data_IF_865251042595
#
_entry.id   IF_865251042595
#
_cell.length_a   1.000
_cell.length_b   1.000
_cell.length_c   1.000
_cell.angle_alpha   90.00
_cell.angle_beta   90.00
_cell.angle_gamma   90.00
#
_symmetry.space_group_name_H-M   'P 1'
#
loop_
_entity.id
_entity.type
_entity.pdbx_description
1 polymer ?
#
# COMPACT_ATOMS: atom_id res chain seq x y z
N UNK A 1 20.66 -5.64 3.91
CA UNK A 1 20.06 -6.39 2.68
C UNK A 1 18.88 -5.80 2.13
N UNK A 2 19.08 -5.27 0.60
CA UNK A 2 17.15 -4.63 0.01
C UNK A 2 16.62 -5.57 -0.41
N UNK A 3 15.68 -5.98 0.24
CA UNK A 3 14.32 -6.49 0.50
C UNK A 3 13.03 -6.30 -1.20
N UNK A 4 14.22 -5.90 -2.05
CA UNK A 4 13.22 -5.67 -3.04
C UNK A 4 14.29 -5.53 -4.71
N UNK A 5 13.76 -6.08 -5.50
CA UNK A 5 15.10 -6.34 -6.84
C UNK A 5 13.96 -5.45 -7.66
N UNK A 6 14.48 -4.56 -8.77
CA UNK A 6 13.77 -4.50 -9.67
C UNK A 6 14.79 -4.89 -11.20
N UNK A 7 13.86 -5.25 -12.05
CA UNK A 7 14.03 -5.79 -12.93
C UNK A 7 13.82 -5.12 -14.70
N UNK A 8 14.99 -5.04 -15.66
CA UNK A 8 14.71 -4.16 -16.88
C UNK A 8 14.61 -5.71 -17.80
N UNK A 9 14.36 -5.14 -18.88
CA UNK A 9 13.75 -6.33 -19.82
C UNK A 9 15.04 -5.57 -21.23
N UNK A 10 15.94 -6.05 -21.54
CA UNK A 10 17.04 -5.95 -22.07
C UNK A 10 16.58 -6.82 -23.71
N UNK A 11 16.31 -7.85 -23.82
CA UNK A 11 16.05 -9.20 -24.65
C UNK A 11 14.45 -9.35 -24.86
N UNK A 12 13.84 -9.59 -25.81
CA UNK A 12 12.77 -9.97 -26.43
C UNK A 12 12.75 -11.82 -25.16
N UNK A 13 11.70 -11.75 -24.50
CA UNK A 13 10.82 -12.94 -23.91
C UNK A 13 10.99 -14.30 -24.37
N UNK A 14 10.75 -15.12 -23.80
CA UNK A 14 10.66 -16.52 -24.32
C UNK A 14 8.94 -16.64 -24.16
N UNK A 15 8.21 -17.51 -23.76
CA UNK A 15 6.74 -17.78 -23.62
C UNK A 15 6.67 -17.83 -21.92
N UNK A 16 7.90 -18.37 -21.25
CA UNK A 16 7.96 -18.37 -19.70
C UNK A 16 9.18 -17.57 -19.22
N UNK A 17 9.18 -16.84 -18.23
CA UNK A 17 10.22 -16.30 -17.46
C UNK A 17 9.90 -17.17 -16.01
N UNK A 18 11.48 -17.42 -15.45
CA UNK A 18 11.66 -17.83 -13.86
C UNK A 18 12.52 -17.26 -13.46
N UNK A 19 11.76 -16.44 -12.29
CA UNK A 19 12.93 -16.19 -11.27
C UNK A 19 12.92 -17.21 -10.18
N UNK A 20 14.09 -16.92 -9.88
CA UNK A 20 14.82 -17.88 -8.43
C UNK A 20 15.63 -17.32 -7.27
N UNK A 21 15.50 -17.48 -6.38
CA UNK A 21 15.95 -16.81 -5.56
C UNK A 21 16.39 -17.91 -4.54
N UNK A 22 17.74 -17.65 -4.17
CA UNK A 22 18.37 -18.34 -3.03
C UNK A 22 19.34 -17.79 -1.98
N UNK A 23 19.17 -18.27 -1.03
CA UNK A 23 19.07 -17.85 0.34
C UNK A 23 20.17 -19.00 1.28
N UNK A 24 21.51 -18.53 1.23
CA UNK A 24 22.46 -19.38 1.76
C UNK A 24 22.08 -18.49 3.11
N UNK A 25 22.22 -19.69 4.31
CA UNK A 25 21.95 -19.11 5.93
C UNK A 25 22.55 -20.50 6.70
N UNK A 26 23.20 -20.14 7.64
CA UNK A 26 23.46 -21.20 9.07
C UNK A 26 22.05 -21.02 9.57
N UNK A 27 21.63 -22.13 9.58
CA UNK A 27 20.42 -22.27 10.91
C UNK A 27 21.12 -22.59 12.33
N UNK A 28 19.72 -22.03 13.01
CA UNK A 28 20.07 -22.15 14.76
C UNK A 28 20.99 -23.23 15.20
N UNK A 29 21.19 -24.65 14.34
CA UNK A 29 21.75 -25.56 14.85
C UNK A 29 23.07 -26.15 14.37
N UNK A 30 23.69 -24.37 13.62
CA UNK A 30 24.85 -24.82 13.61
C UNK A 30 25.25 -25.76 11.48
N UNK A 31 24.33 -26.01 10.86
CA UNK A 31 23.76 -26.35 9.62
C UNK A 31 23.91 -25.38 8.77
N UNK A 32 24.88 -25.31 7.36
CA UNK A 32 24.95 -24.47 6.44
C UNK A 32 23.60 -25.18 5.63
N UNK A 33 22.66 -23.98 5.24
CA UNK A 33 21.67 -24.68 4.35
C UNK A 33 21.39 -23.29 3.07
N UNK A 34 20.51 -24.10 1.96
CA UNK A 34 20.13 -23.06 1.03
C UNK A 34 18.64 -23.27 1.12
N UNK A 35 18.25 -21.98 1.06
CA UNK A 35 16.64 -22.13 0.85
C UNK A 35 16.63 -21.40 -0.20
N UNK A 36 15.60 -22.37 -1.90
CA UNK A 36 15.62 -21.48 -3.21
C UNK A 36 13.82 -21.82 -3.29
N UNK A 37 13.82 -20.21 -3.59
CA UNK A 37 12.30 -20.15 -4.11
C UNK A 37 12.19 -19.98 -5.48
N UNK A 38 11.45 -20.68 -5.90
CA UNK A 38 11.18 -20.84 -8.03
C UNK A 38 9.86 -20.15 -8.17
N UNK A 39 9.76 -19.19 -9.31
CA UNK A 39 8.56 -18.48 -9.61
C UNK A 39 8.54 -18.83 -11.07
N UNK A 40 8.04 -19.18 -11.68
CA UNK A 40 7.68 -19.31 -13.47
C UNK A 40 5.95 -18.38 -13.77
N UNK A 41 6.54 -17.18 -14.26
CA UNK A 41 5.38 -16.63 -14.99
C UNK A 41 5.61 -16.92 -16.61
N UNK A 42 3.83 -16.68 -17.03
CA UNK A 42 3.63 -16.87 -18.23
C UNK A 42 4.46 -15.49 -19.09
N UNK A 43 4.55 -15.01 -20.26
CA UNK A 43 4.56 -13.98 -20.84
C UNK A 43 3.59 -13.92 -22.07
N UNK A 44 3.17 -12.62 -22.51
CA UNK A 44 1.93 -12.22 -23.19
C UNK A 44 2.43 -10.94 -24.03
N UNK A 45 2.19 -11.07 -25.18
CA UNK A 45 1.77 -9.72 -25.88
C UNK A 45 0.87 -8.75 -25.54
N UNK A 46 -0.29 -9.62 -24.89
CA UNK A 46 -1.68 -8.86 -25.08
C UNK A 46 -1.85 -7.95 -23.96
N UNK A 47 -1.61 -6.44 -24.21
CA UNK A 47 -1.71 -5.45 -22.95
C UNK A 47 -2.95 -5.54 -22.51
N UNK A 48 -4.05 -6.09 -22.33
CA UNK A 48 -5.22 -6.12 -21.67
C UNK A 48 -5.09 -7.20 -21.08
N UNK A 49 -4.28 -8.38 -21.35
CA UNK A 49 -3.89 -9.54 -19.74
C UNK A 49 -2.90 -8.32 -19.02
N UNK A 50 -1.73 -8.05 -19.56
CA UNK A 50 -0.73 -7.18 -18.83
C UNK A 50 -1.35 -6.37 -17.82
N UNK A 51 -2.60 -5.47 -18.45
CA UNK A 51 -3.07 -4.80 -16.61
C UNK A 51 -3.67 -5.08 -16.27
N UNK A 52 -4.72 -6.10 -16.57
CA UNK A 52 -5.82 -7.50 -16.12
C UNK A 52 -5.02 -8.23 -14.50
N UNK A 53 -3.59 -8.62 -15.07
CA UNK A 53 -2.58 -8.99 -14.17
C UNK A 53 -1.70 -8.37 -13.53
N UNK A 54 -2.25 -6.71 -13.12
CA UNK A 54 -1.06 -5.78 -13.07
C UNK A 54 -1.45 -6.26 -10.99
N UNK A 55 -0.42 -6.40 -10.42
CA UNK A 55 -0.06 -6.54 -9.20
C UNK A 55 -0.25 -5.17 -8.17
N UNK A 56 -1.43 -4.70 -7.83
CA UNK A 56 -1.01 -4.08 -6.82
C UNK A 56 -0.86 -3.52 -5.66
N UNK A 57 -0.31 -5.00 -5.22
CA UNK A 57 -0.08 -5.28 -3.62
C UNK A 57 1.66 -4.88 -4.07
N UNK A 58 2.12 -5.89 -5.01
CA UNK A 58 3.50 -5.49 -5.04
C UNK A 58 3.91 -4.72 -5.58
N UNK A 59 3.01 -3.61 -6.77
CA UNK A 59 3.63 -2.15 -6.49
C UNK A 59 3.80 -1.30 -5.72
N UNK A 60 2.47 -1.04 -4.93
CA UNK A 60 2.57 -0.35 -3.70
C UNK A 60 3.65 -0.80 -2.61
N UNK A 61 4.57 -1.50 -2.54
CA UNK A 61 5.12 -2.18 -1.78
C UNK A 61 6.21 -1.50 -2.31
N UNK A 62 6.94 -2.14 -3.48
CA UNK A 62 7.75 -1.56 -4.57
C UNK A 62 8.24 0.01 -4.07
N UNK A 63 7.17 0.64 -4.68
CA UNK A 63 7.57 2.66 -4.63
C UNK A 63 7.49 2.94 -3.31
N UNK A 64 6.54 2.42 -2.22
CA UNK A 64 6.92 2.71 -0.86
C UNK A 64 8.42 2.80 -0.32
N UNK A 65 8.92 1.05 -0.89
CA UNK A 65 10.37 1.25 -0.18
C UNK A 65 11.30 1.79 -1.05
N UNK A 66 10.94 2.23 -2.63
CA UNK A 66 12.15 3.06 -3.11
C UNK A 66 11.86 4.62 -2.61
N UNK A 67 10.63 4.87 -2.39
CA UNK A 67 10.67 6.37 -1.98
C UNK A 67 11.50 6.54 -0.74
N UNK A 68 10.77 5.75 0.40
CA UNK A 68 11.52 5.52 1.54
C UNK A 68 12.90 5.61 1.56
N UNK A 69 14.10 4.45 0.95
CA UNK A 69 15.18 4.30 0.37
C UNK A 69 15.54 5.44 -0.15
N UNK A 70 15.23 6.42 -0.74
CA UNK A 70 15.33 7.21 -1.69
C UNK A 70 15.47 8.89 -0.46
N UNK A 71 14.45 9.02 -0.14
CA UNK A 71 13.81 9.77 1.39
C UNK A 71 15.20 9.58 2.52
N UNK A 72 15.65 8.41 2.71
CA UNK A 72 17.17 8.13 3.72
C UNK A 72 17.64 8.52 3.46
N UNK A 73 18.44 8.22 1.63
CA UNK A 73 19.48 8.64 1.02
C UNK A 73 19.71 10.02 1.03
N UNK A 74 18.52 11.08 1.21
CA UNK A 74 19.16 12.66 1.31
C UNK A 74 18.16 13.40 -0.01
N UNK A 75 17.59 12.24 -0.78
CA UNK A 75 16.36 12.94 -1.63
C UNK A 75 15.46 13.85 -0.99
N UNK A 76 15.52 14.95 -1.35
CA UNK A 76 14.45 15.82 -1.39
C UNK A 76 12.91 14.60 -1.00
N UNK A 77 11.79 15.12 -0.34
CA UNK A 77 10.44 14.63 0.24
C UNK A 77 9.83 14.51 -1.08
N UNK A 78 9.52 15.61 -1.77
CA UNK A 78 8.75 16.31 -3.06
C UNK A 78 9.16 14.75 -3.89
N UNK A 79 10.45 14.78 -4.44
CA UNK A 79 10.58 13.96 -5.41
C UNK A 79 10.05 12.49 -5.75
N UNK A 80 9.89 11.97 -4.35
CA UNK A 80 9.11 10.73 -3.82
C UNK A 80 8.06 11.22 -3.80
N UNK A 81 7.32 11.80 -3.69
CA UNK A 81 6.16 12.53 -3.24
C UNK A 81 5.24 12.23 -5.29
N UNK A 82 5.97 13.04 -5.61
CA UNK A 82 5.80 13.32 -7.32
C UNK A 82 6.41 11.82 -7.84
N UNK A 83 6.85 11.41 -7.99
CA UNK A 83 7.24 9.87 -8.70
C UNK A 83 6.12 8.67 -7.96
N UNK A 84 5.66 9.26 -6.91
CA UNK A 84 4.22 8.44 -6.50
C UNK A 84 3.47 8.87 -7.67
N UNK A 85 2.80 10.17 -7.74
CA UNK A 85 1.96 10.57 -8.71
C UNK A 85 2.05 10.08 -9.57
N UNK A 86 3.19 10.32 -10.71
CA UNK A 86 4.11 10.14 -12.14
C UNK A 86 3.57 8.62 -12.15
N UNK A 87 4.19 7.79 -11.10
CA UNK A 87 3.56 6.07 -11.56
C UNK A 87 2.37 6.09 -11.60
N UNK A 88 0.99 6.38 -11.24
CA UNK A 88 -0.50 5.97 -11.03
C UNK A 88 -0.58 6.88 -12.67
N UNK A 89 -0.27 7.98 -13.10
CA UNK A 89 0.02 9.07 -14.09
C UNK A 89 0.31 8.09 -15.85
N UNK A 90 1.19 7.89 -15.02
CA UNK A 90 1.98 7.02 -16.72
C UNK A 90 0.93 5.54 -16.61
N UNK A 91 0.76 4.83 -15.25
CA UNK A 91 0.26 3.50 -15.87
C UNK A 91 -1.11 3.83 -16.21
N UNK A 92 -1.80 4.52 -15.48
CA UNK A 92 -3.65 4.66 -16.32
C UNK A 92 -3.49 5.20 -17.53
N UNK A 93 -2.43 6.38 -18.14
CA UNK A 93 -2.58 7.21 -19.10
C UNK A 93 -1.94 5.70 -19.91
N UNK A 94 -0.63 5.32 -19.86
CA UNK A 94 -0.12 3.95 -20.63
C UNK A 94 -1.71 3.36 -21.25
N UNK A 95 -3.11 3.13 -20.20
CA UNK A 95 -3.52 1.99 -20.52
C UNK A 95 -4.62 2.69 -21.05
N UNK A 96 -5.10 3.91 -20.96
CA UNK A 96 -6.00 4.85 -21.44
C UNK A 96 -5.15 4.80 -23.37
N UNK A 97 -4.39 5.00 -23.33
CA UNK A 97 -3.66 5.23 -24.49
C UNK A 97 -3.73 3.84 -25.82
N UNK A 98 -4.10 2.85 -24.67
CA UNK A 98 -4.03 1.32 -25.47
C UNK A 98 -5.22 0.63 -25.41
N UNK A 99 -6.37 1.11 -24.93
CA UNK A 99 -7.52 0.81 -25.02
C UNK A 99 -8.88 1.59 -25.21
N UNK A 100 -8.08 3.00 -26.00
CA UNK A 100 -9.41 4.23 -25.84
C UNK A 100 -9.64 3.86 -27.18
N UNK A 101 -10.59 3.14 -27.73
CA UNK A 101 -10.92 3.79 -29.05
C UNK A 101 -11.89 4.12 -29.01
N UNK A 102 -11.87 5.48 -29.54
CA UNK A 102 -12.19 6.94 -29.93
C UNK A 102 -13.20 7.35 -29.06
N UNK A 103 -13.74 6.80 -28.09
CA UNK A 103 -14.37 7.41 -27.06
C UNK A 103 -13.88 8.97 -26.26
N UNK A 104 -14.31 9.68 -26.47
CA UNK A 104 -14.11 11.05 -25.24
C UNK A 104 -14.73 10.69 -24.11
N UNK A 105 -14.18 11.23 -22.78
CA UNK A 105 -14.67 11.19 -21.52
C UNK A 105 -14.04 10.16 -20.59
N UNK A 106 -14.09 11.05 -19.62
CA UNK A 106 -14.10 9.89 -18.19
C UNK A 106 -12.25 9.69 -18.21
N UNK A 107 -11.74 9.41 -16.82
CA UNK A 107 -10.51 8.25 -16.44
C UNK A 107 -10.88 7.33 -16.77
N UNK A 108 -10.22 6.92 -17.61
CA UNK A 108 -10.24 5.31 -18.24
C UNK A 108 -9.38 4.37 -16.83
N UNK A 109 -9.58 3.25 -16.72
CA UNK A 109 -9.41 2.58 -15.70
C UNK A 109 -10.01 1.01 -16.18
N UNK A 110 -9.09 -0.35 -16.81
CA UNK A 110 -9.31 -1.49 -16.24
C UNK A 110 -10.41 -2.03 -15.44
N UNK A 111 -11.72 -2.62 -15.98
CA UNK A 111 -12.47 -2.94 -15.08
C UNK A 111 -12.56 -4.14 -14.39
N UNK A 112 -11.44 -5.22 -14.80
CA UNK A 112 -11.09 -5.75 -14.01
C UNK A 112 -9.74 -5.54 -13.43
N UNK A 113 -9.04 -6.65 -12.62
CA UNK A 113 -7.88 -6.24 -12.14
C UNK A 113 -7.89 -5.25 -11.39
N UNK A 114 -6.46 -5.34 -10.41
CA UNK A 114 -6.86 -4.44 -9.54
C UNK A 114 -5.54 -2.89 -9.80
N UNK A 115 -5.39 -2.29 -10.98
CA UNK A 115 -5.11 -1.35 -11.57
C UNK A 115 -5.81 0.08 -10.95
N UNK A 116 -7.43 -0.61 -11.60
CA UNK A 116 -8.07 0.71 -11.08
C UNK A 116 -7.93 1.29 -9.47
N UNK A 117 -7.25 0.39 -8.75
CA UNK A 117 -7.47 0.47 -7.33
C UNK A 117 -6.09 1.40 -6.94
N UNK A 118 -5.64 1.62 -8.16
CA UNK A 118 -3.84 2.14 -7.93
C UNK A 118 -3.68 3.58 -7.11
N UNK A 119 -4.62 4.23 -7.98
CA UNK A 119 -4.90 5.86 -7.65
C UNK A 119 -4.90 6.30 -5.68
N UNK A 120 -6.39 5.44 -5.49
CA UNK A 120 -6.49 4.90 -4.02
C UNK A 120 -5.24 4.58 -3.30
N UNK A 121 -4.80 3.86 -3.40
CA UNK A 121 -3.29 3.73 -2.73
C UNK A 121 -2.22 5.03 -2.88
N UNK A 122 -1.89 5.08 -4.00
CA UNK A 122 -0.93 6.43 -4.35
C UNK A 122 -1.50 7.72 -3.34
N UNK A 123 -2.61 8.07 -3.28
CA UNK A 123 -3.36 9.05 -2.30
C UNK A 123 -3.13 8.59 -0.63
N UNK A 124 -3.78 7.17 -0.64
CA UNK A 124 -3.14 7.04 0.97
C UNK A 124 -1.64 6.87 1.23
N UNK A 125 -1.00 6.54 0.33
CA UNK A 125 0.56 6.97 0.39
C UNK A 125 1.24 7.91 0.71
N UNK A 126 0.91 8.72 -0.06
CA UNK A 126 1.09 10.41 -0.31
C UNK A 126 0.02 11.59 1.23
N UNK A 127 -0.80 10.26 1.72
CA UNK A 127 -1.54 11.08 3.18
C UNK A 127 -0.56 10.07 4.22
N UNK A 128 0.24 8.79 4.48
CA UNK A 128 1.03 8.62 5.23
C UNK A 128 1.65 9.00 5.86
N UNK A 129 2.39 8.92 7.25
CA UNK A 129 3.60 9.73 7.88
C UNK A 129 4.76 9.48 7.29
N UNK A 130 4.97 8.84 6.66
CA UNK A 130 6.61 8.89 5.71
C UNK A 130 6.06 9.94 4.57
N UNK A 131 5.30 10.12 3.73
CA UNK A 131 5.54 10.61 3.02
C UNK A 131 4.26 12.19 2.99
N UNK A 132 3.55 12.37 4.00
CA UNK A 132 2.46 13.52 3.61
C UNK A 132 3.41 15.36 4.07
N UNK A 133 3.29 16.27 3.47
CA UNK A 133 3.58 17.29 3.16
C UNK A 133 2.31 18.30 3.92
N UNK A 134 2.92 19.53 4.34
CA UNK A 134 2.16 20.39 4.63
C UNK A 134 1.89 20.37 5.91
N UNK A 135 1.93 19.38 7.01
CA UNK A 135 1.60 19.17 8.13
C UNK A 135 3.08 18.91 9.14
N UNK A 136 2.81 19.86 10.43
CA UNK A 136 3.88 19.14 11.52
C UNK A 136 3.77 17.65 11.95
N UNK A 137 4.80 17.04 11.60
CA UNK A 137 5.38 15.93 12.42
C UNK A 137 6.87 15.99 12.82
N UNK A 138 6.72 14.68 14.14
CA UNK A 138 8.18 14.96 14.60
C UNK A 138 8.83 14.40 14.12
N UNK A 139 10.10 14.27 13.88
CA UNK A 139 11.32 13.34 12.65
C UNK A 139 11.42 12.12 13.15
N UNK A 140 11.34 12.25 14.40
CA UNK A 140 11.27 10.59 15.21
C UNK A 140 10.12 9.61 14.35
N UNK A 141 8.79 10.50 14.70
CA UNK A 141 7.54 9.43 13.90
C UNK A 141 7.80 8.97 12.67
N UNK A 142 8.39 10.25 11.60
CA UNK A 142 8.31 10.32 10.71
C UNK A 142 9.46 8.84 10.07
N UNK A 143 10.42 8.79 10.85
CA UNK A 143 11.76 7.75 10.72
C UNK A 143 11.32 6.60 11.52
N UNK A 144 10.68 6.74 12.01
CA UNK A 144 9.62 5.35 12.41
C UNK A 144 9.38 4.57 11.72
N UNK A 145 8.39 5.86 11.10
CA UNK A 145 7.31 5.43 9.92
C UNK A 145 8.18 4.96 8.38
N UNK A 146 8.98 5.54 8.23
CA UNK A 146 9.67 5.16 7.22
C UNK A 146 10.56 3.45 7.10
N UNK A 147 10.93 3.16 8.43
CA UNK A 147 11.77 2.33 8.73
C UNK A 147 10.94 1.24 8.76
N UNK A 148 9.65 1.24 9.55
CA UNK A 148 8.35 0.05 9.33
C UNK A 148 8.22 -0.15 8.03
N UNK A 149 7.92 1.14 6.63
CA UNK A 149 7.98 0.66 5.48
C UNK A 149 8.78 0.17 4.83
N UNK A 150 10.21 0.19 5.38
CA UNK A 150 11.41 -0.81 4.79
C UNK A 150 11.59 -2.08 5.21
N UNK A 151 10.80 -2.40 6.23
CA UNK A 151 11.13 -3.83 6.53
C UNK A 151 10.23 -4.61 6.70
N UNK A 152 8.90 -3.93 6.65
CA UNK A 152 7.84 -4.95 7.03
C UNK A 152 7.40 -5.50 5.74
N UNK A 153 7.13 -6.94 5.46
CA UNK A 153 6.03 -7.77 4.67
C UNK A 153 5.06 -6.98 4.07
N UNK A 154 4.62 -7.36 2.60
CA UNK A 154 3.91 -6.59 1.72
C UNK A 154 2.46 -6.07 2.38
N UNK A 155 1.80 -7.64 3.05
CA UNK A 155 0.45 -7.52 3.76
C UNK A 155 0.60 -6.23 4.62
N UNK A 156 1.49 -5.67 5.52
CA UNK A 156 1.39 -5.29 6.55
C UNK A 156 1.37 -3.48 5.80
N UNK A 157 2.33 -3.54 4.72
CA UNK A 157 2.53 -2.31 4.21
C UNK A 157 1.23 -1.61 3.75
N UNK A 158 0.32 -2.61 3.18
CA UNK A 158 -1.02 -2.49 2.47
C UNK A 158 -1.80 -1.80 3.76
N UNK A 159 -1.94 -2.91 4.27
CA UNK A 159 -2.63 -2.14 5.62
C UNK A 159 -2.30 -1.16 6.43
N UNK A 160 -1.36 -0.36 6.59
CA UNK A 160 -0.72 1.02 6.90
C UNK A 160 -0.90 2.00 6.21
N UNK A 161 -0.98 1.67 4.76
CA UNK A 161 -1.52 2.73 3.66
C UNK A 161 -3.01 2.59 3.74
N UNK A 162 -4.21 1.30 3.51
CA UNK A 162 -5.16 1.62 3.49
C UNK A 162 -6.04 0.75 4.65
N UNK A 163 -6.06 1.28 5.91
CA UNK A 163 -6.60 0.85 7.12
C UNK A 163 -7.67 0.05 6.77
N UNK A 164 -8.43 -1.11 7.78
CA UNK A 164 -9.55 -2.27 7.51
C UNK A 164 -10.08 -1.35 8.56
N UNK A 165 -11.51 -1.03 7.69
CA UNK A 165 -12.26 -0.47 8.46
C UNK A 165 -13.63 -1.79 8.99
N UNK A 166 -14.18 -1.76 10.43
CA UNK A 166 -15.21 -2.86 10.61
C UNK A 166 -15.80 -1.88 11.41
N UNK A 167 -17.41 -2.32 10.91
CA UNK A 167 -18.31 -1.51 11.43
C UNK A 167 -18.82 -2.51 12.71
N UNK A 168 -19.11 -2.01 13.65
CA UNK A 168 -19.20 -3.27 15.34
C UNK A 168 -19.93 -2.46 15.80
N UNK A 169 -21.31 -1.77 15.59
CA UNK A 169 -22.04 -1.06 16.29
C UNK A 169 -22.99 -2.33 16.78
N UNK A 170 -23.16 -3.64 16.30
CA UNK A 170 -23.73 -5.03 16.84
C UNK A 170 -23.23 -5.09 18.00
N UNK A 171 -21.79 -4.76 18.26
CA UNK A 171 -20.38 -5.40 18.75
C UNK A 171 -20.21 -4.41 19.95
N UNK A 172 -20.49 -3.07 20.41
CA UNK A 172 -20.07 -2.48 21.29
C UNK A 172 -20.72 -1.27 21.86
N UNK A 173 -21.76 -1.87 22.80
CA UNK A 173 -22.92 -0.85 23.62
C UNK A 173 -21.98 -0.83 25.31
N UNK A 174 -20.89 -1.78 25.08
CA UNK A 174 -20.38 -2.10 26.49
C UNK A 174 -19.01 -2.15 26.33
N UNK A 175 -17.87 -1.52 27.29
CA UNK A 175 -16.52 -1.25 27.55
C UNK A 175 -16.26 -2.66 27.10
N UNK A 176 -14.90 -2.76 26.85
CA UNK A 176 -13.96 -3.15 26.26
C UNK A 176 -12.92 -4.48 26.90
N UNK A 177 -13.76 -4.41 28.13
CA UNK A 177 -13.27 -4.99 29.42
C UNK A 177 -13.61 -6.41 28.79
N UNK A 178 -13.13 -7.59 29.57
CA UNK A 178 -13.48 -8.86 29.25
C UNK A 178 -14.31 -9.33 30.53
N UNK A 179 -15.77 -9.61 29.72
CA UNK A 179 -16.49 -10.02 30.58
C UNK A 179 -17.48 -11.83 30.41
N UNK A 180 -17.72 -12.54 31.36
CA UNK A 180 -17.73 -13.75 31.23
C UNK A 180 -19.48 -13.75 30.27
N UNK A 181 -19.20 -13.33 29.45
CA UNK A 181 -20.50 -13.35 28.76
C UNK A 181 -20.63 -13.43 26.87
N UNK A 182 -20.99 -14.13 25.83
CA UNK A 182 -21.28 -14.46 24.70
C UNK A 182 -20.75 -12.97 23.72
N UNK A 183 -21.20 -12.07 24.36
CA UNK A 183 -21.17 -10.94 23.37
C UNK A 183 -19.40 -10.09 23.81
N UNK A 184 -19.09 -10.09 24.56
CA UNK A 184 -17.64 -10.13 24.94
C UNK A 184 -16.69 -10.91 24.60
N UNK A 185 -17.42 -12.24 24.54
CA UNK A 185 -15.80 -13.47 23.95
C UNK A 185 -16.09 -13.42 22.34
N UNK A 186 -17.26 -13.41 21.43
CA UNK A 186 -17.27 -12.87 20.35
C UNK A 186 -16.63 -11.82 20.18
N UNK A 187 -16.63 -10.24 20.44
CA UNK A 187 -15.77 -9.02 20.16
C UNK A 187 -14.26 -9.39 20.38
N UNK A 188 -13.80 -10.15 21.55
CA UNK A 188 -12.85 -10.23 21.79
C UNK A 188 -12.09 -11.91 20.77
N UNK A 189 -12.49 -12.57 20.11
CA UNK A 189 -12.72 -13.30 18.99
C UNK A 189 -12.29 -12.82 18.02
N UNK A 190 -13.12 -11.85 17.47
CA UNK A 190 -12.76 -10.77 16.05
C UNK A 190 -11.63 -10.19 16.14
N UNK A 191 -11.57 -9.58 17.28
CA UNK A 191 -10.33 -8.71 16.96
C UNK A 191 -8.84 -9.22 17.39
N UNK A 192 -9.07 -10.66 18.26
CA UNK A 192 -8.09 -11.45 17.98
C UNK A 192 -7.37 -11.77 16.79
N UNK A 193 -8.53 -12.25 15.95
CA UNK A 193 -8.92 -12.74 14.83
C UNK A 193 -7.80 -11.59 13.58
N UNK A 194 -8.31 -10.69 13.94
CA UNK A 194 -7.83 -9.48 13.10
C UNK A 194 -6.44 -8.51 13.40
N UNK A 195 -6.52 -9.12 14.31
CA UNK A 195 -4.37 -9.43 14.78
C UNK A 195 -3.92 -10.17 14.79
N UNK A 196 -4.01 -11.34 14.00
CA UNK A 196 -3.37 -12.86 14.54
C UNK A 196 -2.36 -12.60 13.35
N UNK A 197 -2.51 -11.97 12.19
CA UNK A 197 -1.81 -12.14 11.03
C UNK A 197 -0.94 -10.56 11.25
N UNK A 198 -0.84 -10.08 12.01
CA UNK A 198 -0.60 -8.69 12.12
C UNK A 198 1.23 -8.76 12.40
N UNK A 199 1.73 -8.09 12.07
CA UNK A 199 3.77 -8.26 12.26
C UNK A 199 4.03 -7.38 13.61
N UNK A 200 3.13 -6.59 13.97
CA UNK A 200 3.17 -5.68 15.36
C UNK A 200 1.94 -5.90 15.97
N UNK A 201 2.25 -6.51 17.46
CA UNK A 201 0.63 -6.35 18.24
C UNK A 201 0.81 -4.54 19.15
N UNK A 202 0.07 -3.61 18.41
CA UNK A 202 -0.13 -2.61 18.64
C UNK A 202 -1.14 -2.63 20.17
N UNK A 203 -1.25 -1.77 20.91
CA UNK A 203 -2.46 -1.47 22.26
C UNK A 203 -3.64 -1.25 21.39
N UNK A 204 -4.82 -2.20 21.69
CA UNK A 204 -6.07 -1.71 21.14
C UNK A 204 -6.21 -0.33 22.46
N UNK A 205 -6.87 0.77 21.33
CA UNK A 205 -7.33 2.04 21.48
C UNK A 205 -8.42 2.72 21.41
N UNK A 206 -9.48 2.98 22.49
CA UNK A 206 -10.77 3.67 22.29
C UNK A 206 -11.01 4.54 22.16
N UNK A 207 -11.08 5.18 20.83
CA UNK A 207 -11.46 6.79 20.98
C UNK A 207 -12.70 6.95 20.72
N UNK A 208 -13.25 7.76 21.65
CA UNK A 208 -14.64 8.46 21.26
C UNK A 208 -14.73 9.42 20.76
N UNK A 209 -15.64 10.29 20.55
CA UNK A 209 -15.66 11.34 19.34
C UNK A 209 -15.21 13.00 20.30
N UNK A 210 -15.22 12.75 21.56
CA UNK A 210 -14.85 13.62 22.54
C UNK A 210 -13.28 13.47 22.85
N UNK A 211 -12.81 12.53 22.44
CA UNK A 211 -11.03 11.94 22.95
C UNK A 211 -10.38 13.00 21.72
N UNK A 212 -9.33 13.26 22.92
CA UNK A 212 -8.03 14.57 22.55
C UNK A 212 -7.20 13.96 21.45
N UNK A 213 -6.78 12.66 21.19
CA UNK A 213 -6.44 11.78 19.89
C UNK A 213 -7.57 11.36 18.74
N UNK A 214 -8.91 11.98 18.84
CA UNK A 214 -9.58 11.46 17.37
C UNK A 214 -9.39 11.83 16.32
N UNK A 215 -8.31 12.72 15.96
CA UNK A 215 -7.58 13.09 15.00
C UNK A 215 -6.65 11.73 14.13
N UNK A 216 -5.92 11.38 15.04
CA UNK A 216 -5.46 10.03 14.81
C UNK A 216 -6.14 8.67 13.74
N UNK A 217 -7.43 8.93 14.26
CA UNK A 217 -8.65 8.06 13.86
C UNK A 217 -9.15 8.94 12.16
N UNK A 218 -9.54 9.89 12.63
CA UNK A 218 -9.95 10.88 11.46
C UNK A 218 -8.63 10.89 10.01
N UNK A 219 -7.09 10.91 10.69
CA UNK A 219 -5.86 10.59 9.68
C UNK A 219 -5.61 9.42 9.00
N UNK A 220 -6.73 8.45 9.39
CA UNK A 220 -6.47 7.02 8.71
C UNK A 220 -8.03 6.87 7.50
N UNK A 221 -8.92 7.82 7.76
CA UNK A 221 -10.09 8.44 6.51
C UNK A 221 -9.17 8.42 5.26
N UNK A 222 -8.55 7.95 4.44
CA UNK A 222 -7.47 7.98 3.39
C UNK A 222 -8.43 9.04 2.67
N UNK A 223 -9.68 8.79 2.21
CA UNK A 223 -10.38 8.66 1.35
C UNK A 223 -10.90 10.53 1.26
N UNK A 224 -10.79 11.08 2.73
CA UNK A 224 -11.39 12.27 3.13
C UNK A 224 -10.37 13.55 2.98
N UNK A 225 -11.35 14.86 2.41
CA UNK A 225 -10.14 15.72 2.52
C UNK A 225 -9.48 16.03 3.65
N UNK A 226 -8.26 16.61 3.69
CA UNK A 226 -7.62 17.00 4.84
C UNK A 226 -6.72 18.25 4.51
N UNK A 227 -6.73 19.12 5.38
CA UNK A 227 -6.26 20.78 4.99
C UNK A 227 -4.90 20.65 4.19
N UNK A 228 -3.88 19.75 4.08
CA UNK A 228 -3.13 19.47 3.33
C UNK A 228 -2.57 18.82 1.87
N UNK A 229 -3.75 18.06 1.60
CA UNK A 229 -3.79 16.93 0.54
C UNK A 229 -5.50 16.83 -0.10
N UNK A 230 -5.89 16.55 -0.93
CA UNK A 230 -6.87 16.11 -1.80
C UNK A 230 -7.26 14.90 -1.07
N UNK A 231 -9.18 15.16 -1.22
CA UNK A 231 -9.99 13.91 -1.20
C UNK A 231 -9.86 12.60 -2.07
N UNK A 232 -10.19 11.94 -2.34
CA UNK A 232 -10.06 10.38 -3.33
C UNK A 232 -10.63 11.29 -4.56
N UNK A 233 -11.71 12.15 -4.51
CA UNK A 233 -12.73 12.55 -5.96
C UNK A 233 -11.43 13.64 -6.53
N UNK A 234 -10.93 14.58 -5.20
CA UNK A 234 -9.89 15.62 -5.93
C UNK A 234 -9.20 15.26 -6.64
N UNK A 235 -8.18 13.98 -5.89
CA UNK A 235 -7.33 13.16 -6.71
C UNK A 235 -7.55 12.67 -7.58
N UNK A 236 -8.83 11.97 -8.29
CA UNK A 236 -8.78 11.02 -9.67
C UNK A 236 -8.81 12.34 -10.52
N UNK A 237 -9.75 13.52 -9.99
CA UNK A 237 -9.54 14.93 -11.05
C UNK A 237 -8.07 15.16 -11.27
N UNK A 238 -7.51 15.30 -10.25
CA UNK A 238 -5.67 15.99 -10.84
C UNK A 238 -5.05 14.49 -12.18
N UNK A 239 -5.36 13.90 -11.27
CA UNK A 239 -4.73 12.68 -11.74
C UNK A 239 -5.40 12.73 -13.58
N UNK A 240 -6.76 12.82 -13.57
CA UNK A 240 -6.92 12.77 -15.06
C UNK A 240 -6.81 14.48 -15.70
N UNK A 241 -6.55 15.39 -15.59
CA UNK A 241 -6.05 16.40 -15.35
C UNK A 241 -4.43 15.83 -16.07
N UNK A 242 -3.61 15.57 -15.19
CA UNK A 242 -2.14 14.90 -15.52
C UNK A 242 -1.89 14.13 -16.93
N UNK A 243 -3.15 13.71 -17.01
CA UNK A 243 -3.15 12.31 -18.21
C UNK A 243 -3.41 12.98 -19.65
N UNK A 244 -4.22 14.50 -19.16
CA UNK A 244 -4.56 15.00 -20.60
C UNK A 244 -3.76 16.05 -20.60
N UNK A 245 -2.65 16.75 -19.91
CA UNK A 245 -2.28 17.53 -20.01
C UNK A 245 -0.58 17.05 -21.02
#
# INVERSE_FOLDING_TARGET
KRNIVQVELEEKLSTFVCFQAALLYTSSKGDRRIRVHTMCLPTTADLAQVYNNFDLKATVSLIAKIGVDRSLTGSPLSDSREAIVNAVVDALGAYQRAMRQGRAGGLLAPRHGHLRLFPLYALAMLKHTSFCAGRSIKLDDRVAAMLMLRFCPLEQILSEFYPQMYRINEILQHSFRTYDNEFSEKVHSFVRHVTALKFYLGPVIIVTEESPIREIVVRRLVDDRTESTHSYVEFLQHIKREINS
#
